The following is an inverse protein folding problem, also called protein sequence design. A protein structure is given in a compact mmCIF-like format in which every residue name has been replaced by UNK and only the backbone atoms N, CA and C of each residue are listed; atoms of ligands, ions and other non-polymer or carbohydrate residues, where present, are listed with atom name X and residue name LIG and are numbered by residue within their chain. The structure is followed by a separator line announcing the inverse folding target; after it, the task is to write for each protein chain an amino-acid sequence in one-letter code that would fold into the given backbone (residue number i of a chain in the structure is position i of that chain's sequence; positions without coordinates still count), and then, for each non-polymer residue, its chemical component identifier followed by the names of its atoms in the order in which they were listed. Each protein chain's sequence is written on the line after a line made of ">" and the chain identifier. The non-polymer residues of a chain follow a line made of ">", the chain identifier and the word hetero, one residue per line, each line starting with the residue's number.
data_IF_877927571137
#
_entry.id   IF_877927571137
#
_cell.length_a   1.000
_cell.length_b   1.000
_cell.length_c   1.000
_cell.angle_alpha   90.00
_cell.angle_beta   90.00
_cell.angle_gamma   90.00
#
_symmetry.space_group_name_H-M   'P 1'
#
loop_
_entity.id
_entity.type
_entity.pdbx_description
1 polymer ?
#
# COMPACT_ATOMS: atom_id res chain seq x y z
N UNK A 1 -21.13 57.42 31.88
CA UNK A 1 -23.16 58.92 31.87
C UNK A 1 -23.53 57.33 30.49
N UNK A 2 -24.25 56.50 31.06
CA UNK A 2 -25.44 56.39 30.17
C UNK A 2 -25.78 56.75 29.17
N UNK A 3 -25.82 57.05 28.18
CA UNK A 3 -26.65 57.72 27.12
C UNK A 3 -27.93 57.37 27.53
N UNK A 4 -29.11 58.65 27.39
CA UNK A 4 -30.64 58.31 27.62
C UNK A 4 -31.47 57.55 26.55
N UNK A 5 -30.49 57.58 25.58
CA UNK A 5 -31.40 55.99 24.43
C UNK A 5 -31.13 54.50 25.48
N UNK A 6 -30.02 54.52 25.90
CA UNK A 6 -29.54 53.10 26.59
C UNK A 6 -30.16 53.24 28.41
N UNK A 7 -30.46 53.85 28.51
CA UNK A 7 -31.70 54.10 29.95
C UNK A 7 -32.71 53.78 29.34
N UNK A 8 -33.50 54.11 28.74
CA UNK A 8 -34.86 54.23 27.90
C UNK A 8 -34.99 52.19 27.62
N UNK A 9 -34.05 51.72 27.29
CA UNK A 9 -33.54 50.31 26.83
C UNK A 9 -34.02 49.50 27.88
N UNK A 10 -32.78 50.05 29.29
CA UNK A 10 -32.72 49.24 30.46
C UNK A 10 -34.06 49.39 31.43
N UNK A 11 -34.70 50.39 31.49
CA UNK A 11 -36.31 50.47 31.97
C UNK A 11 -37.00 49.62 31.10
N UNK A 12 -36.91 49.53 30.00
CA UNK A 12 -37.85 48.82 28.80
C UNK A 12 -37.64 47.04 29.64
N UNK A 13 -36.22 46.47 29.79
CA UNK A 13 -35.63 45.12 30.51
C UNK A 13 -36.69 45.13 31.62
N UNK A 14 -36.69 46.32 32.53
CA UNK A 14 -37.44 46.01 34.45
C UNK A 14 -38.94 46.01 33.65
N UNK A 15 -38.81 46.54 32.91
CA UNK A 15 -40.57 46.44 32.84
C UNK A 15 -40.95 45.19 32.66
N UNK A 16 -40.25 44.41 31.65
CA UNK A 16 -40.82 42.82 31.36
C UNK A 16 -40.58 41.96 32.11
N UNK A 17 -40.12 42.32 33.49
CA UNK A 17 -40.01 41.51 34.67
C UNK A 17 -40.79 42.20 35.58
N UNK A 18 -41.45 42.78 35.70
CA UNK A 18 -42.52 43.33 36.36
C UNK A 18 -42.39 44.20 37.63
N UNK A 19 -41.48 44.89 37.27
CA UNK A 19 -41.14 46.01 38.49
C UNK A 19 -42.04 47.09 37.72
N UNK A 20 -42.41 48.02 38.83
CA UNK A 20 -43.20 48.75 39.21
C UNK A 20 -42.54 49.92 38.49
N UNK A 21 -43.61 50.93 37.82
CA UNK A 21 -43.29 52.39 37.30
C UNK A 21 -42.42 53.01 38.50
N UNK A 22 -42.89 52.95 39.82
CA UNK A 22 -42.06 53.65 41.08
C UNK A 22 -40.53 53.06 41.51
N UNK A 23 -40.51 51.83 40.80
CA UNK A 23 -38.69 51.61 41.02
C UNK A 23 -37.75 51.76 40.23
N UNK A 24 -38.57 52.26 38.86
CA UNK A 24 -37.77 52.71 37.07
C UNK A 24 -37.32 54.30 37.38
N UNK A 25 -38.11 54.61 38.46
CA UNK A 25 -37.93 56.27 38.49
C UNK A 25 -36.75 56.81 39.62
N UNK A 26 -36.49 55.79 40.31
CA UNK A 26 -35.27 55.64 41.22
C UNK A 26 -33.46 55.75 40.78
N UNK A 27 -33.33 54.96 39.43
CA UNK A 27 -32.44 54.20 39.02
C UNK A 27 -31.57 55.40 38.45
N UNK A 28 -31.52 56.16 38.51
CA UNK A 28 -29.95 57.11 37.71
C UNK A 28 -28.73 56.34 37.93
N UNK A 29 -28.73 56.01 39.47
CA UNK A 29 -27.13 55.56 39.93
C UNK A 29 -27.44 53.93 40.41
N UNK A 30 -28.67 53.71 40.09
CA UNK A 30 -28.78 51.66 40.18
C UNK A 30 -29.24 51.18 39.35
N UNK A 31 -29.00 51.78 38.48
CA UNK A 31 -29.44 50.62 37.10
C UNK A 31 -28.77 49.62 36.44
N UNK A 32 -27.28 50.22 36.73
CA UNK A 32 -26.05 49.60 36.46
C UNK A 32 -25.84 48.36 37.31
N UNK A 33 -26.35 48.43 38.54
CA UNK A 33 -26.83 47.58 39.36
C UNK A 33 -27.28 46.27 39.32
N UNK A 34 -28.59 46.70 38.69
CA UNK A 34 -29.36 45.98 37.91
C UNK A 34 -29.43 45.24 37.08
N UNK A 35 -28.36 45.73 36.03
CA UNK A 35 -27.70 45.28 34.81
C UNK A 35 -26.70 44.08 35.61
N UNK A 36 -26.05 44.48 36.17
CA UNK A 36 -24.94 43.40 36.47
C UNK A 36 -25.34 42.21 37.36
N UNK A 37 -26.40 42.51 37.90
CA UNK A 37 -27.23 41.26 39.10
C UNK A 37 -27.73 40.68 38.06
N UNK A 38 -28.84 41.11 36.62
CA UNK A 38 -29.15 40.31 35.95
C UNK A 38 -28.11 39.35 35.22
N UNK A 39 -27.14 39.56 34.65
CA UNK A 39 -26.11 39.49 34.03
C UNK A 39 -25.49 38.12 34.90
N UNK A 40 -25.52 38.15 36.19
CA UNK A 40 -25.41 37.08 36.98
C UNK A 40 -25.73 36.23 37.36
N UNK A 41 -27.28 36.77 37.47
CA UNK A 41 -28.28 35.45 37.21
C UNK A 41 -28.29 34.39 36.10
N UNK A 42 -28.76 35.34 35.06
CA UNK A 42 -29.33 34.97 33.30
C UNK A 42 -28.46 35.39 32.46
N UNK A 43 -26.87 35.28 32.18
CA UNK A 43 -25.86 35.98 31.16
C UNK A 43 -26.87 35.19 30.23
N UNK A 44 -27.39 34.42 29.86
CA UNK A 44 -27.63 33.84 28.25
C UNK A 44 -28.80 35.06 28.10
N UNK A 45 -29.92 34.98 28.81
CA UNK A 45 -31.12 35.67 28.47
C UNK A 45 -30.39 37.15 28.33
N UNK A 46 -29.63 37.93 29.28
CA UNK A 46 -29.02 38.76 29.45
C UNK A 46 -28.26 39.40 27.54
N UNK A 47 -27.98 38.62 27.32
CA UNK A 47 -26.95 38.65 26.36
C UNK A 47 -28.42 38.42 24.91
N UNK A 48 -28.74 37.48 24.78
CA UNK A 48 -30.08 37.37 23.86
C UNK A 48 -30.85 39.21 23.83
N UNK A 49 -31.10 39.15 24.80
CA UNK A 49 -31.80 40.43 24.65
C UNK A 49 -30.46 41.86 24.31
N UNK A 50 -29.90 41.98 24.87
CA UNK A 50 -28.77 42.81 23.77
C UNK A 50 -28.72 43.01 22.76
N UNK A 51 -28.56 41.68 22.42
CA UNK A 51 -28.84 41.19 20.88
C UNK A 51 -29.68 41.79 20.03
N UNK A 52 -31.16 41.75 20.96
CA UNK A 52 -32.29 41.66 20.12
C UNK A 52 -32.75 43.46 19.99
N UNK A 53 -31.65 44.25 21.25
CA UNK A 53 -32.28 45.72 21.28
C UNK A 53 -30.58 45.85 20.45
N UNK A 54 -29.55 45.25 19.87
CA UNK A 54 -28.78 45.68 19.41
C UNK A 54 -27.73 46.96 20.49
N UNK A 55 -27.95 46.64 21.77
CA UNK A 55 -27.29 47.54 22.28
C UNK A 55 -25.46 47.01 22.85
N UNK A 56 -24.94 47.39 21.86
CA UNK A 56 -23.59 46.84 22.43
C UNK A 56 -22.89 46.78 24.13
N UNK A 57 -23.51 47.58 24.82
CA UNK A 57 -23.22 48.37 25.83
C UNK A 57 -23.21 46.76 26.77
N UNK A 58 -24.40 46.52 26.97
CA UNK A 58 -25.37 45.42 27.78
C UNK A 58 -24.54 43.92 26.95
N UNK A 59 -24.15 43.73 25.70
CA UNK A 59 -23.66 42.29 25.01
C UNK A 59 -22.16 42.61 25.73
N UNK A 60 -21.44 43.73 25.96
CA UNK A 60 -20.03 44.00 26.06
C UNK A 60 -19.86 43.57 27.72
N UNK A 61 -20.64 43.93 28.79
CA UNK A 61 -20.83 43.75 30.10
C UNK A 61 -21.42 41.82 30.43
N UNK A 62 -21.97 41.68 29.18
CA UNK A 62 -22.67 39.96 29.30
C UNK A 62 -20.81 39.64 29.18
N UNK A 63 -20.21 39.81 27.94
CA UNK A 63 -18.71 39.62 27.60
C UNK A 63 -18.10 38.93 28.60
N UNK A 64 -17.83 40.34 29.87
CA UNK A 64 -16.69 40.47 30.31
C UNK A 64 -17.58 39.55 31.61
N UNK A 65 -18.60 39.37 31.97
CA UNK A 65 -18.97 38.35 32.98
C UNK A 65 -18.70 36.83 32.49
N UNK A 66 -18.63 36.33 31.63
CA UNK A 66 -18.72 35.37 30.94
C UNK A 66 -17.73 34.83 30.66
N UNK A 67 -16.39 35.23 30.98
CA UNK A 67 -14.53 35.23 30.59
C UNK A 67 -14.46 34.14 31.16
N UNK A 68 -14.68 33.90 32.71
CA UNK A 68 -14.68 32.95 33.46
C UNK A 68 -15.48 32.08 33.44
N UNK A 69 -16.99 32.11 33.44
CA UNK A 69 -17.70 31.44 33.39
C UNK A 69 -17.72 30.02 32.07
N UNK A 70 -17.80 30.91 30.99
CA UNK A 70 -17.87 30.65 29.65
C UNK A 70 -17.03 31.40 28.73
N UNK A 71 -15.89 31.22 29.06
CA UNK A 71 -14.98 31.71 27.63
C UNK A 71 -15.18 31.56 26.60
N UNK A 72 -16.00 30.15 25.96
CA UNK A 72 -16.64 30.54 24.32
C UNK A 72 -17.90 31.47 24.17
N UNK A 73 -18.73 31.64 25.32
CA UNK A 73 -19.81 32.59 25.10
C UNK A 73 -19.21 33.82 25.13
N UNK A 74 -18.49 33.95 25.95
CA UNK A 74 -17.83 35.34 26.25
C UNK A 74 -16.85 36.02 25.04
N UNK A 75 -16.30 35.03 24.15
CA UNK A 75 -16.12 35.23 22.48
C UNK A 75 -16.80 35.71 21.68
N UNK A 76 -18.04 34.87 21.79
CA UNK A 76 -19.03 35.32 21.28
C UNK A 76 -19.99 36.82 21.27
N UNK A 77 -20.28 36.87 22.34
CA UNK A 77 -20.85 37.67 23.16
C UNK A 77 -19.93 39.41 22.86
N UNK A 78 -18.67 39.11 22.93
CA UNK A 78 -17.49 40.62 22.48
C UNK A 78 -17.02 40.33 21.25
N UNK A 79 -17.27 39.63 20.44
CA UNK A 79 -17.49 39.78 18.96
C UNK A 79 -18.88 40.23 18.39
N UNK A 80 -19.68 39.90 19.21
CA UNK A 80 -21.20 41.04 19.07
C UNK A 80 -21.14 42.14 19.35
N UNK A 81 -20.62 42.21 20.54
CA UNK A 81 -20.48 43.91 21.34
C UNK A 81 -18.83 44.63 21.00
N UNK A 82 -18.53 43.97 19.71
CA UNK A 82 -16.94 44.54 19.42
C UNK A 82 -16.00 45.05 20.77
N UNK A 83 -16.23 44.46 21.87
CA UNK A 83 -15.27 44.53 23.04
C UNK A 83 -14.15 43.35 22.22
N UNK A 84 -12.97 44.02 22.03
CA UNK A 84 -11.54 43.19 21.90
C UNK A 84 -11.37 42.91 23.27
N UNK A 85 -11.55 44.07 23.88
CA UNK A 85 -10.76 43.18 25.17
C UNK A 85 -10.99 42.11 26.20
N UNK A 86 -12.69 42.08 26.28
CA UNK A 86 -13.35 40.90 26.61
C UNK A 86 -13.20 39.50 25.37
N UNK A 87 -13.38 39.63 23.58
CA UNK A 87 -12.66 38.56 23.68
C UNK A 87 -11.06 37.87 23.15
N UNK A 88 -10.30 39.19 23.50
CA UNK A 88 -8.26 38.98 24.30
C UNK A 88 -8.81 37.61 26.03
N UNK A 89 -9.25 38.28 26.83
CA UNK A 89 -9.49 37.77 28.03
C UNK A 89 -9.91 36.43 28.17
N UNK A 90 -11.27 36.21 27.57
CA UNK A 90 -11.33 35.14 27.08
C UNK A 90 -10.73 33.87 26.39
N UNK A 91 -9.86 34.42 25.03
CA UNK A 91 -8.79 33.78 24.42
C UNK A 91 -7.92 32.87 25.26
N UNK A 92 -7.42 33.78 26.47
CA UNK A 92 -6.17 33.81 27.30
C UNK A 92 -7.03 32.02 28.17
N UNK A 93 -8.58 32.18 29.15
CA UNK A 93 -8.75 31.45 29.58
C UNK A 93 -8.88 29.79 28.39
N UNK A 94 -9.38 30.37 27.21
CA UNK A 94 -9.44 29.00 26.07
C UNK A 94 -7.98 28.21 25.91
N UNK A 95 -7.00 29.29 26.00
CA UNK A 95 -5.80 28.39 25.17
C UNK A 95 -5.24 27.43 26.01
N UNK A 96 -5.82 26.52 27.30
CA UNK A 96 -5.46 25.34 27.42
C UNK A 96 -6.76 24.57 27.13
N UNK A 97 -7.87 25.06 27.13
CA UNK A 97 -8.90 24.16 26.61
C UNK A 97 -9.74 23.92 25.82
N UNK A 98 -9.38 25.10 24.46
CA UNK A 98 -9.72 24.29 23.24
C UNK A 98 -9.14 25.92 22.44
N UNK A 99 -7.99 25.39 22.14
CA UNK A 99 -6.75 26.24 21.25
C UNK A 99 -7.66 26.54 20.13
N UNK A 100 -8.43 26.04 19.33
CA UNK A 100 -8.68 26.75 17.89
C UNK A 100 -9.71 27.60 17.90
N UNK A 101 -10.21 28.23 19.57
CA UNK A 101 -11.89 28.66 20.06
C UNK A 101 -10.88 29.84 19.71
N UNK A 102 -9.64 29.52 21.06
CA UNK A 102 -8.77 30.79 21.38
C UNK A 102 -7.59 31.30 20.25
N UNK A 103 -7.07 30.69 19.04
CA UNK A 103 -6.92 30.88 18.26
C UNK A 103 -7.55 32.20 17.13
N UNK A 104 -9.18 31.81 17.34
CA UNK A 104 -9.97 32.63 16.61
C UNK A 104 -10.46 33.62 17.72
N UNK A 105 -10.20 33.85 18.39
CA UNK A 105 -9.92 35.07 19.37
C UNK A 105 -8.82 35.96 19.22
N UNK A 106 -7.44 35.17 18.99
CA UNK A 106 -6.70 36.14 19.25
C UNK A 106 -6.53 36.85 17.39
N UNK A 107 -6.94 35.91 16.93
CA UNK A 107 -7.32 36.85 15.24
C UNK A 107 -8.49 38.42 15.28
N UNK A 108 -9.50 38.10 16.12
CA UNK A 108 -10.11 39.10 16.34
C UNK A 108 -9.91 39.80 17.02
N UNK A 109 -8.89 39.89 18.16
CA UNK A 109 -8.60 40.85 19.16
C UNK A 109 -7.45 41.67 18.74
N UNK A 110 -6.60 40.91 17.65
CA UNK A 110 -5.11 41.63 17.33
C UNK A 110 -4.36 41.60 18.30
N UNK A 111 -4.66 40.71 19.28
CA UNK A 111 -3.33 40.12 20.06
C UNK A 111 -2.61 39.18 19.90
N UNK A 112 -1.47 40.14 19.27
CA UNK A 112 0.04 39.14 18.96
C UNK A 112 0.71 38.16 20.12
N UNK A 113 0.64 38.51 20.95
CA UNK A 113 0.92 37.49 22.06
C UNK A 113 0.17 36.49 22.50
N UNK A 114 -0.96 36.26 22.33
CA UNK A 114 -2.00 35.74 22.55
C UNK A 114 -2.18 34.25 21.03
N UNK A 115 -1.70 35.52 20.15
CA UNK A 115 -1.48 34.68 18.61
C UNK A 115 -0.43 33.90 18.49
N UNK A 116 0.68 34.06 18.95
CA UNK A 116 2.22 33.27 19.42
C UNK A 116 2.02 32.39 20.22
N UNK A 117 1.29 32.70 21.43
CA UNK A 117 1.09 31.59 22.47
C UNK A 117 -0.14 30.49 22.54
N UNK A 118 -1.31 30.66 20.86
CA UNK A 118 -1.78 30.16 20.70
C UNK A 118 -1.34 28.94 19.36
N UNK A 119 -0.71 29.78 18.72
CA UNK A 119 0.45 28.99 17.65
C UNK A 119 1.10 27.81 18.07
N UNK A 120 1.84 28.45 19.07
CA UNK A 120 3.27 27.36 19.67
C UNK A 120 2.00 26.53 20.46
N UNK A 121 1.08 26.69 21.29
CA UNK A 121 0.18 25.48 21.68
C UNK A 121 -0.47 24.30 20.73
N UNK A 122 -1.16 25.09 19.30
CA UNK A 122 -1.36 23.79 18.61
C UNK A 122 -0.24 23.00 17.93
N UNK A 123 1.05 23.82 17.88
CA UNK A 123 2.03 22.79 17.45
C UNK A 123 2.46 21.56 18.48
N UNK A 124 2.25 21.96 19.68
CA UNK A 124 2.22 20.72 20.38
C UNK A 124 1.39 19.61 20.68
N UNK A 125 0.07 20.09 20.03
CA UNK A 125 -1.32 18.67 19.84
C UNK A 125 -0.24 17.73 18.88
N UNK A 126 -1.27 16.54 19.07
CA UNK A 126 -0.92 15.58 18.04
C UNK A 126 -0.82 16.26 16.75
N UNK A 127 -0.20 15.68 15.93
CA UNK A 127 0.32 15.80 14.49
C UNK A 127 -0.81 16.20 13.55
N UNK A 128 -1.63 15.76 13.46
CA UNK A 128 -2.41 15.42 12.27
C UNK A 128 -4.02 16.54 12.73
N UNK A 129 -3.89 16.75 13.89
CA UNK A 129 -4.62 17.52 14.54
C UNK A 129 -4.26 19.18 14.46
N UNK A 130 -3.06 19.40 14.59
CA UNK A 130 -1.87 20.79 14.28
C UNK A 130 -2.05 21.44 13.02
N UNK A 131 -1.70 20.23 12.08
CA UNK A 131 -1.87 21.26 10.44
C UNK A 131 -3.48 20.86 10.37
N UNK A 132 -4.21 20.19 10.57
CA UNK A 132 -5.77 19.98 10.71
C UNK A 132 -6.10 21.71 10.87
N UNK A 133 -5.65 22.50 12.09
CA UNK A 133 -6.05 23.71 12.78
C UNK A 133 -5.11 25.12 11.87
N UNK A 134 -3.93 24.43 11.61
CA UNK A 134 -3.00 25.30 10.35
C UNK A 134 -3.79 25.58 8.98
N UNK A 135 -4.05 24.25 8.43
CA UNK A 135 -4.78 24.26 7.09
C UNK A 135 -5.85 25.32 7.15
N UNK A 136 -6.69 25.02 8.28
CA UNK A 136 -8.29 25.81 8.36
C UNK A 136 -7.93 26.88 8.34
N UNK A 137 -6.94 27.56 9.73
CA UNK A 137 -7.09 28.76 9.67
C UNK A 137 -6.39 29.76 8.23
N UNK A 138 -5.46 28.56 7.15
CA UNK A 138 -4.29 29.39 6.21
C UNK A 138 -3.38 30.03 6.86
N UNK A 139 -3.07 30.13 8.19
CA UNK A 139 -1.90 30.66 8.15
C UNK A 139 -0.57 30.07 8.29
N UNK A 140 -0.15 31.15 7.47
CA UNK A 140 1.48 30.86 6.96
C UNK A 140 2.23 30.61 7.92
N UNK A 141 2.55 31.37 9.42
CA UNK A 141 3.40 30.54 9.81
C UNK A 141 3.17 29.66 10.93
N UNK A 142 2.13 29.18 11.08
CA UNK A 142 1.66 28.17 11.60
C UNK A 142 1.70 26.85 11.20
N UNK A 143 1.68 26.82 9.24
CA UNK A 143 1.56 26.30 8.35
C UNK A 143 3.51 25.72 8.06
N UNK A 144 4.45 26.70 8.42
CA UNK A 144 5.75 26.89 8.47
C UNK A 144 5.87 25.97 9.66
N UNK A 145 5.47 26.54 11.08
CA UNK A 145 5.74 25.59 12.04
C UNK A 145 5.65 24.06 11.72
N UNK A 146 4.34 24.02 11.55
CA UNK A 146 3.97 22.31 11.50
C UNK A 146 4.88 21.79 10.55
N UNK A 147 5.12 22.21 9.51
CA UNK A 147 5.99 21.53 8.03
C UNK A 147 7.55 21.70 9.14
N UNK A 148 7.91 22.18 9.85
CA UNK A 148 9.53 22.46 10.44
C UNK A 148 9.11 21.36 11.41
N UNK A 149 8.22 21.07 12.37
CA UNK A 149 8.40 19.95 13.32
C UNK A 149 8.35 18.84 12.67
N UNK A 150 7.92 18.43 11.26
CA UNK A 150 7.61 17.14 10.55
C UNK A 150 8.74 16.64 10.33
N UNK A 151 9.54 18.02 9.80
CA UNK A 151 10.78 17.87 9.26
C UNK A 151 12.04 17.67 10.10
N UNK A 152 12.22 18.28 10.96
CA UNK A 152 13.06 18.16 11.92
C UNK A 152 12.78 16.91 12.99
N UNK A 153 11.58 16.71 13.72
CA UNK A 153 12.25 15.78 15.02
C UNK A 153 11.97 14.14 14.10
N UNK A 154 11.83 14.32 12.92
CA UNK A 154 11.15 12.41 12.34
C UNK A 154 11.77 12.42 11.19
N UNK A 155 12.79 13.56 10.01
CA UNK A 155 13.04 12.97 9.14
C UNK A 155 11.82 12.82 7.67
N UNK A 156 10.40 12.92 8.19
CA UNK A 156 9.51 12.64 7.02
C UNK A 156 9.36 13.64 6.35
N UNK A 157 9.14 12.97 5.32
CA UNK A 157 9.46 13.76 3.68
C UNK A 157 7.98 14.51 3.76
N UNK A 158 7.86 15.84 2.90
CA UNK A 158 6.36 16.42 2.47
C UNK A 158 5.81 15.34 2.17
N UNK A 159 6.12 14.70 1.09
CA UNK A 159 5.05 13.78 1.10
C UNK A 159 4.32 12.58 1.91
N UNK A 160 5.69 12.34 3.22
CA UNK A 160 4.62 11.30 3.82
C UNK A 160 3.80 12.32 4.74
N UNK A 161 4.30 13.20 5.10
CA UNK A 161 3.05 14.33 5.94
C UNK A 161 1.76 14.51 5.34
N UNK A 162 1.85 14.98 4.23
CA UNK A 162 0.53 15.13 3.18
C UNK A 162 -0.30 14.24 3.53
N UNK A 163 0.21 12.69 3.55
CA UNK A 163 -0.11 11.39 3.04
C UNK A 163 -1.20 10.83 4.68
N UNK A 164 -0.29 11.10 5.50
CA UNK A 164 -0.49 11.00 7.18
C UNK A 164 -2.01 11.95 6.99
N UNK A 165 -1.98 12.93 7.01
CA UNK A 165 -3.07 14.06 7.36
C UNK A 165 -3.95 13.80 6.03
N UNK A 166 -3.86 13.31 5.04
CA UNK A 166 -5.09 12.96 4.37
C UNK A 166 -5.26 14.24 3.28
N UNK A 167 -4.61 15.00 3.09
CA UNK A 167 -4.31 15.91 2.12
C UNK A 167 -3.87 15.70 0.74
N UNK A 168 -4.93 15.31 -0.36
CA UNK A 168 -4.40 15.34 -1.40
C UNK A 168 -3.72 16.29 -2.31
N UNK A 169 -4.07 17.54 -2.15
CA UNK A 169 -3.36 18.13 -2.53
C UNK A 169 -2.34 18.66 -2.76
N UNK A 170 -1.66 19.04 -1.56
CA UNK A 170 -0.93 18.99 -0.94
C UNK A 170 0.36 17.66 -1.06
N UNK A 171 -0.37 16.72 -1.15
CA UNK A 171 0.67 15.33 -1.84
C UNK A 171 0.88 15.33 -3.23
N UNK A 172 -0.12 16.35 -4.09
CA UNK A 172 0.45 16.26 -5.40
C UNK A 172 1.27 17.60 -5.40
N UNK A 173 1.34 18.57 -4.76
CA UNK A 173 2.47 19.34 -4.56
C UNK A 173 3.60 19.18 -4.06
N UNK A 174 3.95 18.18 -3.21
CA UNK A 174 5.05 17.68 -2.86
C UNK A 174 5.14 16.44 -3.86
N UNK A 175 4.83 16.16 -4.41
CA UNK A 175 4.77 14.96 -5.45
C UNK A 175 5.64 15.68 -6.53
N UNK A 176 5.19 16.58 -7.11
CA UNK A 176 5.72 18.04 -8.26
C UNK A 176 6.65 18.18 -7.66
N UNK A 177 7.16 18.78 -6.63
CA UNK A 177 8.62 19.12 -6.55
C UNK A 177 9.73 18.17 -6.34
N UNK A 178 9.08 16.48 -5.42
CA UNK A 178 10.20 15.78 -5.87
C UNK A 178 10.18 15.41 -7.52
N UNK A 179 9.51 15.60 -8.72
CA UNK A 179 9.88 15.19 -9.67
C UNK A 179 11.19 16.18 -10.06
N UNK A 180 10.58 17.64 -9.61
CA UNK A 180 11.62 19.30 -9.89
C UNK A 180 12.74 18.60 -9.77
N UNK A 181 12.79 18.26 -8.57
CA UNK A 181 14.70 18.07 -7.81
C UNK A 181 15.44 17.15 -8.97
N UNK A 182 16.79 17.81 -8.84
CA UNK A 182 17.83 17.41 -9.33
C UNK A 182 18.34 15.62 -8.97
N UNK A 183 17.45 15.30 -8.38
CA UNK A 183 18.23 14.16 -7.27
C UNK A 183 17.48 12.88 -7.57
N UNK A 184 18.23 12.08 -8.55
CA UNK A 184 17.11 10.41 -8.47
C UNK A 184 16.65 9.64 -7.24
N UNK A 185 17.21 9.66 -6.03
CA UNK A 185 16.68 9.17 -4.96
C UNK A 185 15.16 9.80 -4.46
N UNK A 186 14.27 10.60 -5.21
CA UNK A 186 13.28 10.65 -4.58
C UNK A 186 12.25 10.28 -5.68
N UNK A 187 12.37 9.91 -6.58
CA UNK A 187 11.32 9.65 -7.76
C UNK A 187 10.49 8.62 -7.70
N UNK A 188 11.18 7.29 -6.82
CA UNK A 188 10.28 6.14 -6.47
C UNK A 188 9.04 6.45 -5.32
N UNK A 189 9.62 7.70 -4.32
CA UNK A 189 8.95 8.33 -3.40
C UNK A 189 8.17 8.86 -4.17
N UNK A 190 8.07 9.82 -5.06
CA UNK A 190 7.10 10.64 -6.17
C UNK A 190 6.23 9.59 -6.22
N UNK A 191 6.76 8.47 -7.16
CA UNK A 191 5.68 7.56 -7.69
C UNK A 191 4.48 7.10 -6.93
N UNK A 192 5.19 6.72 -5.30
CA UNK A 192 4.16 6.00 -4.58
C UNK A 192 3.22 7.13 -4.07
N UNK A 193 3.67 8.23 -3.61
CA UNK A 193 2.80 9.79 -3.75
C UNK A 193 1.52 9.78 -4.52
N UNK A 194 1.75 9.32 -6.19
CA UNK A 194 0.96 9.64 -6.81
C UNK A 194 -0.08 8.80 -6.81
N UNK A 195 0.30 7.26 -6.80
CA UNK A 195 -0.56 6.09 -6.20
C UNK A 195 -1.86 6.90 -5.68
N UNK A 196 -1.06 7.32 -3.83
CA UNK A 196 -2.20 7.39 -2.71
C UNK A 196 -2.87 9.04 -3.35
N UNK A 197 -2.66 10.08 -3.86
CA UNK A 197 -3.24 10.53 -4.54
C UNK A 197 -4.74 9.98 -5.89
N UNK A 198 -3.99 8.85 -5.89
CA UNK A 198 -4.82 8.21 -7.04
C UNK A 198 -5.01 9.62 -8.83
N UNK A 199 -4.15 10.03 -8.74
CA UNK A 199 -3.65 10.78 -9.96
C UNK A 199 -3.13 10.38 -10.93
N UNK A 200 -3.76 9.93 -11.89
CA UNK A 200 -3.56 8.79 -13.13
C UNK A 200 -1.94 9.74 -13.90
N UNK A 201 -2.76 11.15 -14.08
CA UNK A 201 -1.59 11.57 -15.05
C UNK A 201 0.09 11.96 -14.26
N UNK A 202 -0.49 12.22 -12.48
CA UNK A 202 0.84 12.16 -12.29
C UNK A 202 1.77 10.98 -11.73
N UNK A 203 0.88 10.07 -11.67
CA UNK A 203 1.64 8.04 -11.73
C UNK A 203 2.04 7.73 -13.17
N UNK A 204 1.82 8.61 -14.56
CA UNK A 204 2.28 8.49 -15.56
C UNK A 204 3.45 9.31 -15.79
N UNK A 205 3.43 10.68 -15.16
CA UNK A 205 4.56 11.15 -15.55
C UNK A 205 5.63 10.72 -14.66
N UNK A 206 5.49 10.74 -13.02
CA UNK A 206 6.32 10.34 -12.16
C UNK A 206 6.46 8.95 -12.74
N UNK A 207 6.06 8.02 -13.35
CA UNK A 207 6.39 6.13 -13.94
C UNK A 207 7.45 7.03 -15.20
N UNK A 208 7.31 8.02 -15.90
CA UNK A 208 8.37 7.82 -17.27
C UNK A 208 9.66 8.25 -16.68
N UNK A 209 9.43 9.43 -15.60
CA UNK A 209 10.64 10.02 -15.06
C UNK A 209 11.51 8.88 -14.23
N UNK A 210 11.00 7.78 -13.53
CA UNK A 210 11.76 6.71 -13.15
C UNK A 210 12.42 5.80 -14.22
N UNK A 211 11.66 5.65 -14.98
CA UNK A 211 12.06 5.41 -16.07
C UNK A 211 13.32 5.42 -16.63
N UNK A 212 13.15 6.79 -17.30
CA UNK A 212 14.41 7.72 -17.42
C UNK A 212 15.71 7.59 -16.57
N UNK A 213 15.13 7.88 -15.33
CA UNK A 213 16.52 7.68 -14.27
C UNK A 213 16.79 7.02 -13.78
N UNK A 214 16.26 6.23 -13.53
CA UNK A 214 16.62 4.57 -13.06
C UNK A 214 16.09 3.61 -13.57
N UNK A 215 16.39 3.08 -14.39
CA UNK A 215 15.71 1.74 -15.06
C UNK A 215 16.25 0.51 -14.48
N UNK A 216 17.01 0.12 -13.37
CA UNK A 216 17.20 -0.57 -13.15
C UNK A 216 16.71 -1.04 -11.51
N UNK A 217 16.61 -0.31 -10.98
CA UNK A 217 16.08 -0.55 -9.53
C UNK A 217 14.98 -0.92 -9.48
N UNK A 218 13.56 -0.33 -9.69
CA UNK A 218 12.73 -0.72 -9.90
C UNK A 218 11.74 -1.79 -10.86
N UNK A 219 10.59 -2.73 -10.22
CA UNK A 219 10.02 -3.65 -11.11
C UNK A 219 9.02 -2.38 -11.51
N UNK A 220 9.54 -1.71 -13.07
CA UNK A 220 8.68 -0.97 -13.87
C UNK A 220 7.68 -1.46 -14.59
N UNK A 221 7.55 -2.92 -14.88
CA UNK A 221 6.69 -3.76 -15.29
C UNK A 221 5.11 -3.78 -14.59
N UNK A 222 5.60 -3.64 -12.72
CA UNK A 222 4.30 -3.48 -11.93
C UNK A 222 3.74 -2.00 -12.00
N UNK A 223 4.90 -1.37 -12.07
CA UNK A 223 4.29 0.13 -12.16
C UNK A 223 3.45 0.27 -13.92
N UNK A 224 3.88 -0.09 -15.05
CA UNK A 224 3.13 0.16 -16.07
C UNK A 224 2.00 -0.56 -16.09
N UNK A 225 1.81 -1.73 -15.14
CA UNK A 225 0.45 -2.50 -14.48
C UNK A 225 -0.40 -1.22 -14.20
N UNK A 226 0.05 -1.07 -12.98
CA UNK A 226 -0.63 0.01 -12.28
C UNK A 226 -1.28 1.21 -12.96
N UNK A 227 -0.48 1.70 -13.62
CA UNK A 227 -0.80 3.04 -14.52
C UNK A 227 -1.59 2.44 -16.03
N UNK A 228 -1.56 1.62 -16.21
CA UNK A 228 -2.02 0.35 -17.61
C UNK A 228 -2.07 1.28 -19.41
N UNK A 229 -0.41 1.58 -18.63
CA UNK A 229 0.31 2.46 -20.15
C UNK A 229 1.33 1.00 -20.80
N UNK A 230 0.63 0.90 -21.82
CA UNK A 230 1.09 -0.61 -22.71
C UNK A 230 1.88 0.51 -23.34
N UNK A 231 2.55 1.75 -23.51
CA UNK A 231 3.55 2.12 -24.12
C UNK A 231 5.21 1.58 -23.15
N UNK A 232 4.37 2.07 -22.22
CA UNK A 232 5.27 1.94 -20.87
C UNK A 232 6.13 0.64 -20.43
N UNK A 233 5.27 -0.10 -20.39
CA UNK A 233 5.16 -1.99 -20.57
C UNK A 233 5.81 -2.37 -21.45
N UNK A 234 5.85 -1.71 -22.80
CA UNK A 234 6.40 -2.50 -24.03
C UNK A 234 8.16 -2.05 -24.11
N UNK A 235 8.41 -0.45 -23.66
CA UNK A 235 9.73 -0.20 -23.72
C UNK A 235 10.51 -1.00 -22.31
N UNK A 236 9.77 -0.80 -21.20
CA UNK A 236 10.53 -1.48 -20.21
C UNK A 236 10.53 -2.93 -20.52
N UNK A 237 9.86 -3.69 -21.26
CA UNK A 237 10.04 -4.87 -21.60
C UNK A 237 11.18 -5.06 -22.27
N UNK A 238 11.06 -4.35 -23.20
CA UNK A 238 12.38 -4.81 -24.01
C UNK A 238 13.36 -4.16 -23.85
N UNK A 239 13.91 -3.23 -23.00
CA UNK A 239 15.12 -2.83 -22.21
C UNK A 239 15.64 -4.00 -21.31
N UNK A 240 14.36 -4.82 -20.95
CA UNK A 240 15.18 -6.05 -19.30
C UNK A 240 14.73 -7.31 -20.27
N UNK A 241 14.47 -7.81 -21.62
CA UNK A 241 14.34 -8.78 -22.26
C UNK A 241 15.36 -10.38 -21.94
N UNK A 242 16.94 -9.61 -22.31
CA UNK A 242 17.43 -10.45 -21.93
C UNK A 242 17.98 -10.43 -20.38
N UNK A 243 17.60 -10.03 -19.50
CA UNK A 243 18.11 -10.13 -17.89
C UNK A 243 16.91 -10.06 -17.24
N UNK A 244 15.52 -10.57 -17.60
CA UNK A 244 14.35 -10.49 -17.21
C UNK A 244 13.40 -10.62 -17.83
N UNK A 245 13.26 -12.10 -18.92
CA UNK A 245 12.66 -12.55 -19.92
C UNK A 245 11.09 -12.92 -19.29
N UNK A 246 11.02 -13.26 -17.93
CA UNK A 246 9.79 -13.79 -17.57
C UNK A 246 8.49 -12.32 -16.85
N UNK A 247 9.18 -11.30 -16.64
CA UNK A 247 8.46 -10.13 -16.63
C UNK A 247 8.27 -9.21 -17.91
N UNK A 248 9.36 -9.79 -18.90
CA UNK A 248 9.41 -8.92 -20.20
C UNK A 248 7.86 -9.53 -20.56
N UNK A 249 8.10 -11.22 -20.71
CA UNK A 249 6.89 -11.60 -21.62
C UNK A 249 5.39 -11.43 -20.88
N UNK A 250 5.25 -11.08 -19.65
CA UNK A 250 3.82 -10.25 -19.01
C UNK A 250 3.68 -8.86 -19.55
N UNK A 251 4.91 -8.44 -19.76
CA UNK A 251 4.58 -6.86 -20.15
C UNK A 251 4.63 -7.03 -21.48
N UNK A 252 4.85 -7.96 -22.13
CA UNK A 252 4.66 -7.95 -23.89
C UNK A 252 3.17 -8.70 -24.31
N UNK A 253 2.34 -9.85 -23.56
CA UNK A 253 1.19 -10.08 -22.97
C UNK A 253 0.24 -8.96 -22.76
N UNK A 254 0.45 -8.11 -21.78
CA UNK A 254 -0.35 -6.80 -21.58
C UNK A 254 -0.25 -5.76 -22.25
N UNK A 255 0.67 -5.76 -23.39
CA UNK A 255 1.08 -4.33 -23.98
C UNK A 255 0.59 -4.78 -25.79
N UNK A 256 -0.08 -6.32 -25.69
CA UNK A 256 -0.01 -6.54 -26.94
C UNK A 256 1.18 -6.62 -27.85
N UNK A 257 2.11 -6.44 -27.71
CA UNK A 257 3.54 -6.90 -28.43
C UNK A 257 4.24 -8.21 -28.55
N UNK A 258 3.28 -8.88 -29.26
CA UNK A 258 3.96 -10.29 -30.16
C UNK A 258 5.40 -10.41 -30.11
N UNK A 259 6.03 -9.62 -30.24
CA UNK A 259 7.16 -9.48 -31.08
C UNK A 259 8.46 -9.61 -29.31
N UNK A 260 7.54 -8.75 -28.52
CA UNK A 260 8.67 -9.02 -27.20
C UNK A 260 8.38 -9.90 -26.86
N UNK A 261 6.81 -11.05 -26.69
CA UNK A 261 6.94 -12.01 -26.27
C UNK A 261 7.45 -13.28 -26.83
N UNK A 262 7.46 -12.92 -28.15
CA UNK A 262 8.62 -14.08 -28.96
C UNK A 262 9.93 -14.14 -28.76
N UNK A 263 10.47 -12.41 -28.46
CA UNK A 263 11.78 -12.62 -27.54
C UNK A 263 12.00 -12.65 -26.18
N UNK A 264 10.96 -13.23 -25.58
CA UNK A 264 11.05 -13.05 -24.23
C UNK A 264 11.01 -14.45 -24.29
N UNK A 265 10.18 -15.17 -24.84
CA UNK A 265 10.29 -16.44 -24.96
C UNK A 265 11.11 -17.20 -25.15
N UNK A 266 11.83 -17.41 -26.45
CA UNK A 266 13.59 -17.20 -26.63
C UNK A 266 14.25 -17.65 -25.12
N UNK A 267 14.58 -16.08 -24.57
CA UNK A 267 15.39 -16.19 -23.44
C UNK A 267 14.82 -16.60 -21.92
N UNK A 268 13.41 -16.64 -22.00
CA UNK A 268 12.73 -18.31 -20.93
C UNK A 268 13.16 -19.53 -21.26
N UNK A 269 12.61 -20.05 -22.68
CA UNK A 269 13.05 -21.55 -22.68
C UNK A 269 14.72 -22.11 -22.33
N UNK A 270 15.19 -21.20 -22.54
CA UNK A 270 16.60 -21.64 -22.61
C UNK A 270 17.32 -21.35 -20.89
N UNK A 271 16.73 -20.72 -20.46
CA UNK A 271 17.36 -20.76 -19.39
C UNK A 271 16.14 -20.79 -18.07
N UNK A 272 15.54 -21.43 -17.50
CA UNK A 272 14.03 -22.25 -17.04
C UNK A 272 13.01 -22.75 -17.12
N UNK A 273 13.21 -23.96 -18.23
CA UNK A 273 12.06 -24.54 -19.05
C UNK A 273 11.32 -25.12 -18.50
N UNK A 274 10.97 -25.43 -16.88
CA UNK A 274 10.35 -25.82 -15.78
C UNK A 274 9.08 -24.67 -15.76
N UNK A 275 9.73 -23.57 -15.66
CA UNK A 275 9.18 -22.56 -15.15
C UNK A 275 8.27 -21.50 -16.00
N UNK A 276 8.75 -22.00 -17.54
CA UNK A 276 7.99 -21.47 -18.82
C UNK A 276 7.13 -22.52 -18.97
N UNK A 277 7.00 -23.70 -18.62
CA UNK A 277 5.88 -24.70 -19.12
C UNK A 277 4.87 -24.66 -17.91
N UNK A 278 5.09 -23.91 -16.73
CA UNK A 278 4.18 -23.69 -15.74
C UNK A 278 3.79 -22.22 -15.78
N UNK A 279 4.19 -21.19 -16.81
CA UNK A 279 3.65 -20.14 -17.15
C UNK A 279 2.76 -19.98 -18.08
N UNK A 280 3.18 -20.53 -19.07
CA UNK A 280 2.63 -21.22 -20.37
C UNK A 280 1.39 -21.63 -19.97
N UNK A 281 1.15 -22.48 -18.51
CA UNK A 281 -0.28 -22.86 -18.43
C UNK A 281 -0.94 -21.96 -17.54
N UNK A 282 -0.33 -20.55 -16.82
CA UNK A 282 -1.19 -20.06 -16.26
C UNK A 282 -1.97 -18.73 -17.13
N UNK A 283 -1.27 -18.27 -18.30
CA UNK A 283 -1.55 -17.45 -18.81
C UNK A 283 -2.09 -18.04 -20.31
N UNK A 284 -2.64 -19.89 -19.83
CA UNK A 284 -3.36 -19.97 -21.39
C UNK A 284 -2.70 -19.86 -22.43
N UNK A 285 -1.20 -20.12 -22.94
CA UNK A 285 -0.24 -19.87 -23.99
C UNK A 285 0.12 -21.46 -24.82
N UNK A 286 -0.67 -21.67 -25.67
CA UNK A 286 -0.26 -23.30 -25.70
C UNK A 286 0.73 -23.19 -26.70
N UNK A 287 1.27 -22.22 -27.43
CA UNK A 287 2.73 -22.06 -27.88
C UNK A 287 3.72 -22.00 -27.17
N UNK A 288 3.78 -21.60 -26.02
CA UNK A 288 4.99 -22.06 -24.89
C UNK A 288 4.40 -23.12 -24.28
N UNK A 289 3.29 -23.58 -24.04
CA UNK A 289 3.37 -24.79 -23.14
C UNK A 289 4.03 -26.05 -24.65
N UNK A 290 3.99 -25.71 -25.80
CA UNK A 290 3.92 -26.57 -26.59
C UNK A 290 5.86 -26.93 -26.57
N UNK A 291 6.51 -25.50 -26.91
CA UNK A 291 7.76 -24.97 -26.96
C UNK A 291 8.32 -25.64 -25.44
N UNK A 292 7.56 -25.13 -24.46
CA UNK A 292 8.89 -25.69 -23.54
C UNK A 292 8.62 -27.32 -22.95
N UNK A 293 7.99 -27.52 -23.67
CA UNK A 293 7.53 -29.26 -23.63
C UNK A 293 8.55 -29.83 -24.32
N UNK A 294 8.82 -29.67 -25.45
CA UNK A 294 9.43 -30.13 -26.60
C UNK A 294 10.58 -30.11 -26.05
N UNK A 295 11.05 -28.98 -25.44
CA UNK A 295 12.29 -28.34 -25.00
C UNK A 295 12.78 -29.60 -23.70
N UNK A 296 11.77 -29.51 -22.62
CA UNK A 296 12.00 -30.10 -21.84
C UNK A 296 12.43 -31.69 -21.72
N UNK A 297 11.12 -32.44 -22.67
CA UNK A 297 11.28 -33.87 -23.04
C UNK A 297 12.71 -33.89 -23.62
N UNK A 298 13.65 -32.95 -24.62
CA UNK A 298 14.78 -32.85 -24.90
C UNK A 298 15.82 -33.23 -23.97
N UNK A 299 15.75 -32.27 -23.15
CA UNK A 299 16.81 -31.83 -22.15
C UNK A 299 17.02 -32.58 -20.79
N UNK A 300 15.72 -32.84 -20.16
CA UNK A 300 15.57 -33.13 -18.75
C UNK A 300 13.94 -34.19 -18.91
N UNK A 301 13.94 -35.30 -19.66
CA UNK A 301 13.06 -36.09 -19.89
C UNK A 301 12.32 -36.65 -18.57
N UNK A 302 12.87 -37.20 -17.28
CA UNK A 302 12.66 -36.83 -16.46
C UNK A 302 11.24 -35.85 -15.47
N UNK A 303 12.23 -34.47 -15.76
CA UNK A 303 11.58 -33.51 -14.85
C UNK A 303 10.06 -33.34 -15.98
N UNK A 304 10.35 -33.93 -17.12
CA UNK A 304 9.35 -33.70 -18.18
C UNK A 304 8.21 -34.50 -17.65
N UNK A 305 8.58 -35.97 -17.30
CA UNK A 305 7.27 -36.62 -17.03
C UNK A 305 6.62 -35.98 -15.73
N UNK A 306 7.47 -35.87 -14.67
CA UNK A 306 6.93 -35.39 -13.34
C UNK A 306 5.55 -34.04 -13.73
N UNK A 307 6.77 -33.27 -14.29
CA UNK A 307 5.74 -31.81 -14.47
C UNK A 307 4.47 -32.37 -15.45
N UNK A 308 4.48 -33.05 -16.34
CA UNK A 308 2.90 -33.73 -16.82
C UNK A 308 2.38 -34.38 -16.16
N UNK A 309 2.78 -35.33 -15.04
CA UNK A 309 1.79 -35.58 -13.85
C UNK A 309 1.35 -35.06 -13.15
N UNK A 310 2.25 -33.73 -12.63
CA UNK A 310 1.43 -32.35 -11.83
C UNK A 310 0.35 -32.17 -12.63
N UNK A 311 0.39 -31.67 -13.55
CA UNK A 311 -0.49 -30.74 -14.60
C UNK A 311 -1.62 -31.88 -15.27
N UNK A 312 -1.02 -33.07 -15.10
CA UNK A 312 -2.33 -33.76 -15.73
C UNK A 312 -2.25 -33.66 -17.39
N UNK A 313 -1.34 -32.92 -17.79
CA UNK A 313 -0.74 -33.29 -19.62
C UNK A 313 -0.29 -34.76 -19.88
N UNK A 314 -1.41 -35.45 -20.60
CA UNK A 314 -1.00 -36.90 -20.79
C UNK A 314 0.03 -36.99 -21.75
N UNK A 315 -0.04 -36.02 -22.63
CA UNK A 315 1.22 -35.94 -24.17
C UNK A 315 2.41 -35.76 -23.41
N UNK A 316 2.21 -34.69 -22.66
CA UNK A 316 3.86 -34.88 -21.91
C UNK A 316 4.11 -36.06 -21.13
N UNK A 317 3.43 -36.68 -20.63
CA UNK A 317 3.74 -37.81 -19.71
C UNK A 317 3.98 -39.22 -20.42
N UNK A 318 3.46 -39.38 -21.88
CA UNK A 318 3.41 -40.34 -22.56
C UNK A 318 4.44 -40.27 -23.80
N UNK A 319 5.02 -38.81 -24.28
CA UNK A 319 6.27 -38.36 -24.42
C UNK A 319 7.72 -38.46 -24.13
N UNK A 320 7.34 -38.06 -22.79
CA UNK A 320 8.46 -38.30 -21.70
C UNK A 320 8.76 -39.66 -21.61
N UNK A 321 7.56 -40.54 -21.19
CA UNK A 321 8.26 -42.20 -20.99
C UNK A 321 8.76 -42.84 -21.94
N UNK A 322 8.41 -42.16 -23.79
CA UNK A 322 8.62 -42.74 -24.69
C UNK A 322 10.35 -42.38 -24.92
N UNK A 323 10.76 -41.12 -24.88
CA UNK A 323 12.27 -40.65 -24.65
C UNK A 323 13.03 -41.23 -23.29
N UNK A 324 12.29 -41.45 -22.53
CA UNK A 324 13.22 -41.83 -21.75
C UNK A 324 13.71 -43.69 -21.71
N UNK A 325 12.81 -44.46 -22.25
CA UNK A 325 12.31 -46.07 -22.59
C UNK A 325 13.44 -45.92 -23.46
N UNK A 326 13.32 -45.02 -24.70
CA UNK A 326 14.40 -44.94 -26.11
C UNK A 326 15.58 -44.51 -25.70
N UNK A 327 16.08 -43.60 -24.74
CA UNK A 327 17.15 -43.03 -24.40
C UNK A 327 18.32 -43.95 -23.74
N UNK A 328 18.06 -44.51 -22.24
CA UNK A 328 17.96 -45.10 -21.25
C UNK A 328 17.21 -45.83 -20.62
N UNK A 329 17.03 -47.27 -20.94
CA UNK A 329 15.87 -48.56 -20.19
C UNK A 329 16.41 -48.65 -18.46
N UNK A 330 17.51 -48.78 -18.37
CA UNK A 330 17.81 -49.02 -17.15
C UNK A 330 17.51 -47.31 -15.85
N UNK A 331 17.58 -46.29 -16.72
CA UNK A 331 17.10 -45.12 -15.83
C UNK A 331 15.97 -45.08 -15.96
N UNK A 332 15.50 -45.39 -17.31
CA UNK A 332 13.48 -45.59 -17.00
C UNK A 332 12.82 -46.71 -16.14
N UNK A 333 13.84 -47.16 -15.86
CA UNK A 333 13.56 -48.44 -14.63
C UNK A 333 13.31 -47.51 -13.36
N UNK A 334 14.52 -47.01 -12.77
CA UNK A 334 14.38 -46.51 -11.73
C UNK A 334 13.94 -45.13 -11.42
N UNK A 335 13.39 -44.25 -12.49
CA UNK A 335 12.77 -43.22 -12.27
C UNK A 335 11.07 -43.73 -12.41
N UNK A 336 11.07 -44.53 -13.49
CA UNK A 336 9.71 -45.60 -13.13
C UNK A 336 9.14 -45.93 -11.42
N UNK A 337 10.55 -46.44 -11.10
CA UNK A 337 10.14 -47.05 -9.64
C UNK A 337 10.01 -45.70 -8.35
N UNK A 338 10.69 -44.60 -8.85
CA UNK A 338 11.11 -43.48 -8.26
C UNK A 338 9.54 -42.89 -7.56
N UNK A 339 9.28 -42.55 -9.28
CA UNK A 339 7.93 -41.73 -9.33
C UNK A 339 6.53 -42.89 -9.39
N UNK A 340 6.81 -44.24 -8.84
CA UNK A 340 5.35 -45.19 -8.63
C UNK A 340 5.00 -45.21 -10.18
N UNK A 341 5.68 -45.28 -11.07
CA UNK A 341 5.11 -45.60 -12.31
C UNK A 341 5.19 -47.07 -12.88
N UNK A 342 4.17 -47.69 -12.59
CA UNK A 342 4.28 -49.44 -13.06
C UNK A 342 3.98 -49.96 -14.45
N UNK A 343 3.88 -48.49 -15.09
CA UNK A 343 3.70 -49.22 -16.80
C UNK A 343 5.40 -49.14 -17.42
N UNK A 344 5.76 -47.83 -16.89
CA UNK A 344 6.81 -46.98 -17.18
C UNK A 344 7.96 -48.27 -17.09
N UNK A 345 8.06 -49.10 -15.76
CA UNK A 345 8.62 -50.03 -15.04
C UNK A 345 8.53 -51.45 -15.58
N UNK A 346 7.27 -51.56 -16.54
CA UNK A 346 6.96 -52.92 -17.04
C UNK A 346 7.56 -53.01 -18.51
N UNK A 347 7.94 -51.82 -18.96
CA UNK A 347 8.30 -51.38 -20.38
C UNK A 347 9.64 -51.55 -20.25
N UNK A 348 9.82 -50.90 -19.14
CA UNK A 348 11.37 -50.71 -19.32
C UNK A 348 12.20 -52.41 -18.66
N UNK A 349 11.67 -52.88 -17.97
CA UNK A 349 11.76 -54.32 -17.50
C UNK A 349 11.80 -55.19 -19.28
N UNK A 350 10.98 -55.02 -19.51
CA UNK A 350 10.73 -55.87 -21.00
C UNK A 350 11.82 -55.02 -21.68
N UNK A 351 12.17 -54.16 -22.22
CA UNK A 351 13.20 -53.96 -22.90
C UNK A 351 14.37 -54.05 -22.69
N UNK A 352 14.81 -53.95 -21.23
CA UNK A 352 15.87 -54.69 -20.87
C UNK A 352 16.19 -56.15 -20.85
N UNK A 353 15.06 -56.92 -20.72
CA UNK A 353 15.38 -58.47 -21.00
C UNK A 353 15.78 -58.73 -22.50
N UNK A 354 15.02 -58.30 -22.74
CA UNK A 354 14.87 -58.69 -24.66
C UNK A 354 16.29 -57.86 -25.06
N UNK A 355 16.66 -56.43 -25.09
CA UNK A 355 17.56 -56.23 -26.07
C UNK A 355 19.17 -55.65 -24.83
N UNK A 356 19.43 -55.87 -23.04
CA UNK A 356 20.10 -55.35 -22.99
C UNK A 356 20.41 -56.15 -21.71
N UNK A 357 20.61 -57.41 -21.84
CA UNK A 357 20.48 -58.57 -20.83
C UNK A 357 21.99 -58.11 -19.79
N UNK A 358 22.96 -57.73 -19.80
CA UNK A 358 23.58 -57.76 -18.96
C UNK A 358 23.22 -56.10 -18.17
N UNK A 359 22.63 -55.32 -18.64
CA UNK A 359 21.76 -54.15 -18.03
C UNK A 359 20.37 -54.59 -17.00
N UNK A 360 19.73 -55.38 -17.31
CA UNK A 360 18.84 -56.25 -16.97
C UNK A 360 19.93 -56.92 -15.58
N UNK A 361 20.79 -56.90 -15.87
CA UNK A 361 20.77 -58.26 -14.37
C UNK A 361 21.30 -57.40 -13.25
N UNK A 362 22.31 -56.38 -13.82
CA UNK A 362 22.13 -55.05 -12.58
C UNK A 362 21.12 -54.39 -12.01
N UNK A 363 19.71 -54.49 -13.10
CA UNK A 363 18.77 -53.79 -12.10
C UNK A 363 18.03 -55.19 -11.75
N UNK A 364 18.21 -56.29 -12.10
CA UNK A 364 17.68 -57.56 -11.16
C UNK A 364 18.25 -57.36 -10.12
N UNK A 365 19.49 -57.40 -10.06
CA UNK A 365 20.59 -57.60 -8.62
C UNK A 365 19.38 -56.68 -7.41
N UNK A 366 19.45 -55.80 -8.06
CA UNK A 366 18.62 -54.19 -6.99
C UNK A 366 17.19 -53.96 -6.90
N UNK A 367 16.32 -55.14 -7.82
CA UNK A 367 15.12 -54.73 -7.96
C UNK A 367 14.46 -56.28 -7.01
N UNK A 368 13.10 -55.41 -6.21
CA UNK A 368 12.51 -56.43 -5.69
C UNK A 368 11.28 -57.24 -5.92
N UNK A 369 11.48 -57.13 -7.11
CA UNK A 369 10.36 -57.74 -8.13
C UNK A 369 11.38 -59.31 -8.51
N UNK A 370 10.57 -60.40 -7.92
CA UNK A 370 11.04 -61.63 -7.59
C UNK A 370 10.55 -62.39 -9.71
N UNK A 371 9.70 -62.11 -10.04
CA UNK A 371 9.34 -62.60 -11.20
C UNK A 371 10.23 -62.12 -12.54
N UNK A 372 10.89 -60.46 -12.32
CA UNK A 372 11.86 -60.09 -13.25
C UNK A 372 13.08 -60.95 -12.82
N UNK A 373 13.21 -61.06 -11.42
CA UNK A 373 14.80 -61.31 -11.18
C UNK A 373 15.15 -62.97 -11.74
N UNK A 374 13.95 -64.17 -11.19
CA UNK A 374 13.85 -65.25 -12.01
C UNK A 374 13.90 -65.58 -13.74
N UNK A 375 12.96 -64.57 -13.94
CA UNK A 375 13.03 -64.49 -15.63
C UNK A 375 14.50 -63.79 -16.20
N UNK A 376 14.88 -62.86 -15.16
CA UNK A 376 16.28 -62.45 -16.03
C UNK A 376 17.35 -63.36 -16.19
N UNK A 377 17.69 -64.03 -14.92
CA UNK A 377 18.23 -65.23 -14.56
C UNK A 377 18.01 -66.55 -15.43
N UNK A 378 16.60 -67.33 -15.56
CA UNK A 378 16.61 -68.01 -16.66
C UNK A 378 17.37 -67.84 -18.20
N UNK A 379 16.71 -66.70 -18.22
CA UNK A 379 17.21 -65.87 -19.77
C UNK A 379 18.84 -66.19 -20.02
N UNK A 380 19.30 -65.60 -18.55
CA UNK A 380 20.86 -65.70 -18.97
C UNK A 380 21.44 -67.10 -18.78
N UNK A 381 20.67 -67.69 -18.26
CA UNK A 381 21.19 -68.84 -18.12
C UNK A 381 21.06 -69.74 -19.24
N UNK A 382 19.95 -69.76 -19.73
CA UNK A 382 19.70 -70.40 -21.40
C UNK A 382 20.66 -69.68 -22.46
N UNK A 383 20.95 -68.22 -22.55
CA UNK A 383 22.03 -67.50 -23.11
C UNK A 383 23.37 -67.69 -22.67
N UNK A 384 23.82 -68.19 -21.89
CA UNK A 384 25.32 -68.52 -21.40
C UNK A 384 26.11 -69.48 -21.85
N UNK A 385 26.25 -69.89 -23.27
CA UNK A 385 27.29 -70.14 -23.60
C UNK A 385 29.00 -69.13 -23.72
N UNK A 386 28.50 -67.87 -23.18
CA UNK A 386 29.26 -67.21 -23.26
C UNK A 386 29.92 -66.53 -22.15
N UNK A 387 31.39 -67.26 -21.47
CA UNK A 387 32.00 -67.20 -19.88
C UNK A 387 31.72 -66.06 -19.26
N UNK A 388 31.40 -65.28 -19.71
CA UNK A 388 31.58 -63.88 -18.99
C UNK A 388 29.98 -63.53 -17.74
N UNK A 389 29.12 -64.37 -18.35
CA UNK A 389 27.89 -64.20 -17.91
C UNK A 389 27.80 -64.75 -16.65
N UNK A 390 28.50 -65.95 -17.08
CA UNK A 390 28.38 -67.13 -15.44
C UNK A 390 28.69 -66.20 -14.08
N UNK A 391 29.61 -65.40 -14.53
CA UNK A 391 30.82 -64.49 -12.97
C UNK A 391 29.85 -63.85 -12.36
N UNK A 392 28.81 -63.03 -13.44
CA UNK A 392 27.80 -61.80 -12.54
C UNK A 392 26.55 -62.83 -12.08
N UNK A 393 26.48 -64.22 -12.52
CA UNK A 393 25.02 -64.99 -11.93
C UNK A 393 25.38 -65.04 -10.67
N UNK A 394 26.61 -65.71 -10.67
CA UNK A 394 27.47 -66.49 -9.25
C UNK A 394 27.20 -64.92 -8.08
N UNK A 395 27.62 -64.24 -8.79
CA UNK A 395 27.43 -62.75 -7.86
C UNK A 395 26.16 -61.85 -7.16
N UNK A 396 24.84 -62.69 -7.95
CA UNK A 396 23.64 -62.51 -7.36
C UNK A 396 22.90 -63.32 -6.24
N UNK A 397 23.70 -64.43 -5.93
CA UNK A 397 23.10 -65.33 -5.06
C UNK A 397 24.89 -65.37 -3.83
N UNK A 398 24.63 -64.91 -2.77
CA UNK A 398 24.99 -65.01 -1.87
C UNK A 398 25.29 -66.94 -1.35
N UNK A 399 26.29 -67.53 -1.54
CA UNK A 399 25.87 -69.20 -1.50
C UNK A 399 25.20 -68.86 -0.04
N UNK A 400 24.30 -69.37 0.54
CA UNK A 400 24.24 -69.55 2.00
C UNK A 400 24.62 -71.05 2.06
N UNK A 401 25.66 -71.06 2.48
CA UNK A 401 26.70 -72.30 3.11
C UNK A 401 25.77 -73.10 3.72
#
# INVERSE_FOLDING_TARGET
>A
MVSEENLEKIVEVMRVFGYSDEVVNVLDEDADRVVDRYIELEPDAAFLYGANLENKYLIRKVANALVELDPKKAVQAGKNGEDRQAVRKAGWHLLETDCKSAYKAAWFSQDDELLAATRQKILELERGEAYRIASETEDPLLLEGVARLYLEKEGLTPSQIAMEIGDRNLARDACRKMLDSEGNCYIPNAFHVAVYVRDQDLMRETAWELVERDSRRVQLYRVGKWIKDKKLMRMVGWERVENWPFDSYFAGVRSEDEKLVEKAREGIVEKDPKKDYVLGKRCRDESLIQASRDYLIQVDSRAALRLGKVYQDKTMVEDSRTKLLTRDPHNAYWVGKADKDVDLVKEAERILQDKLPLMALSVARRSKNEVFRSGIIEKAVTDADAGEVKSLIYGLYPMES
#
